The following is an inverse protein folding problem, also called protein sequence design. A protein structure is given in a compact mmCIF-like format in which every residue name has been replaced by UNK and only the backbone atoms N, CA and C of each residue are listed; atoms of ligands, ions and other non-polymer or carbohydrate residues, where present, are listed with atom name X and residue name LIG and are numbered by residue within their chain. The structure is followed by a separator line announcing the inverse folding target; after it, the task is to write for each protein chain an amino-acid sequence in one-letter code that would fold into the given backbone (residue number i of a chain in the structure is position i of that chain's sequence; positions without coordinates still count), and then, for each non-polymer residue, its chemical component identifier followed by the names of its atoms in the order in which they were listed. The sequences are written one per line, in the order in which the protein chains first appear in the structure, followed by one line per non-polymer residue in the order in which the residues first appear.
data_IF_584291042772
#
_entry.id   IF_584291042772
#
_cell.length_a   1.000
_cell.length_b   1.000
_cell.length_c   1.000
_cell.angle_alpha   90.00
_cell.angle_beta   90.00
_cell.angle_gamma   90.00
#
_symmetry.space_group_name_H-M   'P 1'
#
loop_
_entity.id
_entity.type
_entity.pdbx_description
1 polymer ?
#
# COMPACT_ATOMS: atom_id res chain seq x y z
N UNK A 1 31.51 16.34 4.89
CA UNK A 1 30.88 16.31 3.42
C UNK A 1 32.24 15.51 2.92
N UNK A 2 31.93 13.95 3.23
CA UNK A 2 32.32 12.71 2.53
C UNK A 2 31.17 12.12 2.18
N UNK A 3 31.27 12.00 0.85
CA UNK A 3 30.38 11.48 -0.83
C UNK A 3 29.88 10.41 -0.29
N UNK A 4 28.49 10.81 0.07
CA UNK A 4 27.53 9.38 -0.02
C UNK A 4 27.31 8.73 -0.95
N UNK A 5 28.80 8.67 -1.93
CA UNK A 5 28.57 8.01 -3.25
C UNK A 5 28.33 6.64 -3.10
N UNK A 6 27.47 6.01 -2.37
CA UNK A 6 26.82 4.51 -2.27
C UNK A 6 26.19 4.86 -3.87
N UNK A 7 27.42 4.79 -5.03
CA UNK A 7 27.08 4.23 -6.39
C UNK A 7 26.29 2.60 -6.24
N UNK A 8 25.02 2.83 -6.50
CA UNK A 8 23.68 1.64 -6.89
C UNK A 8 24.81 1.04 -8.33
N UNK A 9 25.84 0.35 -7.97
CA UNK A 9 25.79 -0.66 -9.05
C UNK A 9 24.75 -1.40 -8.86
N UNK A 10 24.32 -1.03 -9.45
CA UNK A 10 22.60 -1.47 -10.11
C UNK A 10 23.33 -3.07 -10.83
N UNK A 11 22.64 -4.34 -10.26
CA UNK A 11 22.98 -5.40 -10.71
C UNK A 11 22.06 -5.34 -11.90
N UNK A 12 22.75 -5.83 -12.78
CA UNK A 12 21.71 -5.85 -14.04
C UNK A 12 20.88 -6.65 -14.13
N UNK A 13 20.93 -7.69 -12.80
CA UNK A 13 20.37 -8.74 -12.66
C UNK A 13 19.18 -8.65 -11.23
N UNK A 14 17.64 -8.99 -11.59
CA UNK A 14 17.51 -8.71 -9.95
C UNK A 14 17.54 -10.42 -9.26
N UNK A 15 17.28 -10.02 -8.04
CA UNK A 15 17.64 -11.11 -6.77
C UNK A 15 15.98 -11.55 -6.33
N UNK A 16 15.04 -11.12 -7.19
CA UNK A 16 13.99 -11.56 -6.61
C UNK A 16 13.29 -11.97 -7.89
N UNK A 17 12.11 -12.62 -7.37
CA UNK A 17 11.52 -14.01 -8.66
C UNK A 17 9.98 -13.39 -8.72
N UNK A 18 9.87 -13.80 -9.88
CA UNK A 18 8.33 -14.10 -10.24
C UNK A 18 7.57 -12.51 -10.57
N UNK A 19 6.38 -12.57 -9.24
CA UNK A 19 6.23 -10.96 -9.33
C UNK A 19 6.85 -10.03 -8.95
N UNK A 20 8.09 -9.91 -8.77
CA UNK A 20 9.23 -8.90 -8.08
C UNK A 20 10.15 -9.33 -9.16
N UNK A 21 10.24 -9.96 -10.14
CA UNK A 21 11.54 -10.26 -10.73
C UNK A 21 12.30 -9.15 -11.65
N UNK A 22 11.83 -7.95 -11.83
CA UNK A 22 12.50 -6.67 -11.94
C UNK A 22 12.63 -5.48 -11.12
N UNK A 23 13.10 -5.96 -9.74
CA UNK A 23 13.21 -5.46 -8.86
C UNK A 23 14.20 -5.62 -7.55
N UNK A 24 15.21 -4.66 -7.25
CA UNK A 24 15.78 -5.00 -6.55
C UNK A 24 15.23 -4.21 -4.60
N UNK A 25 16.24 -5.45 -4.02
CA UNK A 25 15.42 -4.42 -2.80
C UNK A 25 16.32 -3.36 -2.35
N UNK A 26 15.79 -2.30 -1.21
CA UNK A 26 16.28 -1.59 -0.44
C UNK A 26 17.06 -1.96 0.77
N UNK A 27 17.54 -1.25 1.93
CA UNK A 27 17.82 -1.64 3.41
C UNK A 27 16.61 -1.58 3.97
N UNK A 28 16.60 -2.73 5.16
CA UNK A 28 15.41 -2.59 6.09
C UNK A 28 15.21 -1.53 6.40
N UNK A 29 14.21 -0.49 6.83
CA UNK A 29 14.07 0.51 7.73
C UNK A 29 13.00 0.18 8.51
N UNK A 30 13.08 0.64 9.57
CA UNK A 30 12.18 0.20 10.78
C UNK A 30 12.04 1.31 11.96
N UNK A 31 10.29 1.11 12.26
CA UNK A 31 10.07 2.12 12.93
C UNK A 31 8.69 1.52 13.76
N UNK A 32 8.93 1.24 15.19
CA UNK A 32 8.44 0.59 16.23
C UNK A 32 7.88 -0.95 15.89
N UNK A 33 6.52 -1.37 15.44
CA UNK A 33 6.37 -2.72 15.00
C UNK A 33 6.38 -2.85 13.39
N UNK A 34 6.63 -1.43 12.63
CA UNK A 34 6.37 -1.29 11.30
C UNK A 34 7.76 -1.75 10.56
N UNK A 35 7.95 -2.92 10.27
CA UNK A 35 9.33 -2.53 9.28
C UNK A 35 8.82 -2.58 7.48
N UNK A 36 10.16 -1.97 6.76
CA UNK A 36 9.78 -1.57 5.40
C UNK A 36 11.37 -1.92 4.33
N UNK A 37 11.09 -2.67 3.30
CA UNK A 37 11.71 -2.80 2.29
C UNK A 37 11.71 -2.23 1.21
N UNK A 38 12.54 -1.05 0.71
CA UNK A 38 11.72 -0.61 -0.65
C UNK A 38 12.27 -1.17 -1.57
N UNK A 39 11.49 -1.19 -2.71
CA UNK A 39 11.63 -1.84 -4.04
C UNK A 39 11.89 -0.83 -5.14
N UNK A 40 12.99 -0.93 -5.94
CA UNK A 40 13.43 -0.11 -7.03
C UNK A 40 13.67 -1.01 -8.53
N UNK A 41 13.33 -0.30 -9.17
CA UNK A 41 14.23 -0.76 -10.75
C UNK A 41 15.41 -1.43 -11.00
N UNK A 42 15.69 -2.63 -11.86
CA UNK A 42 16.75 -3.35 -11.90
C UNK A 42 17.62 -2.50 -12.92
N UNK A 43 16.53 -1.33 -13.81
CA UNK A 43 17.08 -0.53 -15.05
C UNK A 43 16.31 0.34 -15.39
N UNK A 44 16.64 1.86 -15.51
CA UNK A 44 16.40 2.66 -16.05
C UNK A 44 15.27 2.97 -17.14
N UNK A 45 15.47 1.45 -17.97
CA UNK A 45 14.25 1.48 -18.99
C UNK A 45 13.16 1.24 -18.68
N UNK A 46 12.91 0.68 -17.20
CA UNK A 46 11.76 0.57 -16.41
C UNK A 46 10.82 1.61 -16.50
N UNK A 47 11.63 2.69 -15.42
CA UNK A 47 11.29 3.66 -15.11
C UNK A 47 10.47 4.60 -16.59
N UNK A 48 11.31 4.73 -17.30
CA UNK A 48 10.88 5.30 -19.17
C UNK A 48 9.84 4.42 -19.58
N UNK A 49 9.71 3.61 -19.81
CA UNK A 49 8.92 2.52 -20.49
C UNK A 49 7.22 2.65 -19.28
N UNK A 50 7.08 3.16 -18.16
CA UNK A 50 6.33 3.58 -17.32
C UNK A 50 6.23 5.38 -17.19
N UNK A 51 6.86 5.84 -17.98
CA UNK A 51 6.36 6.80 -17.75
C UNK A 51 5.03 8.00 -18.16
N UNK A 52 4.63 6.67 -19.16
CA UNK A 52 3.09 6.95 -19.82
C UNK A 52 1.91 6.50 -17.97
N UNK A 53 2.47 6.39 -16.97
CA UNK A 53 1.33 6.06 -15.73
C UNK A 53 1.05 7.10 -14.90
N UNK A 54 -0.18 8.35 -15.10
CA UNK A 54 -0.13 9.12 -13.98
C UNK A 54 -0.01 8.88 -12.89
N UNK A 55 0.40 9.50 -11.72
CA UNK A 55 0.14 9.63 -10.34
C UNK A 55 -1.04 9.69 -9.80
N UNK A 56 -1.41 9.33 -8.94
CA UNK A 56 -2.85 9.18 -8.47
C UNK A 56 -3.67 10.37 -7.65
N UNK A 57 -2.64 11.10 -7.01
CA UNK A 57 -3.45 12.28 -6.10
C UNK A 57 -2.95 13.43 -7.15
N UNK A 58 -2.22 13.60 -8.24
CA UNK A 58 -2.17 15.11 -9.09
C UNK A 58 -3.20 14.31 -9.91
N UNK A 59 -3.71 13.68 -10.58
CA UNK A 59 -3.97 13.21 -11.96
C UNK A 59 -5.84 12.67 -11.87
N UNK A 60 -5.81 12.42 -10.46
CA UNK A 60 -7.17 11.89 -9.84
C UNK A 60 -7.80 12.77 -9.70
N UNK A 61 -9.31 13.34 -10.45
CA UNK A 61 -10.36 14.02 -9.42
C UNK A 61 -11.37 12.94 -9.31
N UNK A 62 -12.30 13.26 -8.08
CA UNK A 62 -13.62 13.18 -8.09
C UNK A 62 -14.35 13.86 -8.30
N UNK A 63 -15.12 13.83 -9.46
CA UNK A 63 -16.61 14.51 -9.77
C UNK A 63 -17.52 14.75 -8.53
N UNK A 64 -17.98 13.96 -8.08
CA UNK A 64 -18.67 13.40 -7.34
C UNK A 64 -19.53 12.35 -6.91
N UNK A 65 -20.73 12.04 -6.02
CA UNK A 65 -21.22 10.82 -5.87
C UNK A 65 -22.69 10.90 -6.04
N UNK A 66 -23.02 10.34 -6.89
CA UNK A 66 -24.67 10.74 -7.89
C UNK A 66 -25.69 10.13 -6.47
N UNK A 67 -24.86 8.57 -6.54
CA UNK A 67 -25.65 8.05 -5.03
C UNK A 67 -24.94 7.44 -4.26
N UNK A 68 -25.46 6.55 -3.30
CA UNK A 68 -24.76 5.60 -2.39
C UNK A 68 -23.90 4.77 -2.86
N UNK A 69 -23.28 4.37 -2.72
CA UNK A 69 -22.24 3.62 -3.25
C UNK A 69 -21.47 3.55 -4.59
N UNK A 70 -21.73 5.33 -4.90
CA UNK A 70 -21.30 5.55 -6.29
C UNK A 70 -20.44 6.03 -6.46
N UNK A 71 -19.35 6.59 -7.43
CA UNK A 71 -18.39 7.77 -7.76
C UNK A 71 -18.12 7.92 -9.18
N UNK A 72 -18.04 8.83 -9.29
CA UNK A 72 -17.75 9.45 -10.60
C UNK A 72 -16.20 10.21 -10.57
N UNK A 73 -15.42 9.41 -11.13
CA UNK A 73 -13.53 9.70 -11.14
C UNK A 73 -13.25 10.26 -12.68
N UNK A 74 -12.50 11.09 -12.87
CA UNK A 74 -11.81 11.76 -13.75
C UNK A 74 -10.35 11.13 -13.53
N UNK A 75 -10.03 10.97 -15.14
CA UNK A 75 -8.01 10.85 -15.01
C UNK A 75 -8.15 12.53 -15.69
N UNK A 76 -7.64 13.55 -15.02
CA UNK A 76 -6.95 14.47 -15.51
C UNK A 76 -6.10 14.86 -16.64
N UNK A 77 -4.99 13.57 -16.33
CA UNK A 77 -3.65 13.71 -17.27
C UNK A 77 -4.60 14.01 -18.60
N UNK A 78 -3.98 14.88 -19.46
CA UNK A 78 -3.96 15.01 -20.71
C UNK A 78 -2.86 14.16 -21.47
N UNK A 79 -2.23 13.31 -20.87
CA UNK A 79 -1.88 12.15 -22.10
C UNK A 79 -1.67 10.82 -20.15
N UNK A 80 -1.21 9.54 -20.85
CA UNK A 80 -0.82 8.50 -19.83
C UNK A 80 -2.41 8.08 -18.90
N UNK A 81 -2.17 6.93 -18.78
CA UNK A 81 -2.84 6.09 -17.89
C UNK A 81 -2.66 6.04 -16.60
N UNK A 82 -4.09 6.42 -16.17
CA UNK A 82 -4.36 6.30 -13.89
C UNK A 82 -4.66 4.95 -14.06
N UNK A 83 -3.39 4.08 -13.28
CA UNK A 83 -4.16 3.22 -12.43
C UNK A 83 -4.14 3.45 -11.16
N UNK A 84 -5.52 3.63 -10.60
CA UNK A 84 -6.17 3.85 -9.29
C UNK A 84 -5.89 2.53 -8.06
N UNK A 85 -5.06 3.14 -7.13
CA UNK A 85 -4.77 1.75 -6.13
C UNK A 85 -5.80 1.53 -5.62
N UNK A 86 -5.99 0.16 -5.39
CA UNK A 86 -7.05 -0.89 -4.17
C UNK A 86 -7.41 -0.32 -3.38
N UNK A 87 -8.69 -0.03 -3.05
CA UNK A 87 -9.22 0.05 -1.93
C UNK A 87 -9.04 1.66 -1.57
N UNK A 88 -8.62 2.73 -2.47
CA UNK A 88 -8.45 4.17 -2.15
C UNK A 88 -9.89 4.84 -1.09
N UNK A 89 -10.00 5.58 -0.47
CA UNK A 89 -10.99 6.55 0.43
C UNK A 89 -11.21 8.01 0.12
N UNK A 90 -12.10 8.35 -0.33
CA UNK A 90 -12.51 9.95 -0.35
C UNK A 90 -12.88 10.37 0.96
N UNK A 91 -12.15 11.02 2.04
CA UNK A 91 -12.86 11.79 3.00
C UNK A 91 -13.13 13.32 3.11
N UNK A 92 -14.53 13.46 3.21
CA UNK A 92 -14.95 14.82 3.39
C UNK A 92 -16.01 15.21 4.83
N UNK A 93 -15.55 16.01 5.35
CA UNK A 93 -16.30 16.03 6.86
C UNK A 93 -17.79 16.43 6.34
N UNK A 94 -18.88 15.57 7.36
CA UNK A 94 -19.70 16.07 7.06
C UNK A 94 -21.08 15.13 5.90
N UNK A 95 -20.10 14.38 5.00
CA UNK A 95 -20.98 13.92 4.15
C UNK A 95 -20.28 12.23 3.90
N UNK A 96 -21.20 11.80 3.71
CA UNK A 96 -21.40 9.98 3.15
C UNK A 96 -19.70 9.65 2.41
N UNK A 97 -18.95 9.36 3.28
CA UNK A 97 -17.44 8.67 2.28
C UNK A 97 -17.35 7.79 2.03
N UNK A 98 -16.64 7.63 0.90
CA UNK A 98 -16.98 6.43 0.09
C UNK A 98 -15.13 5.66 -0.20
N UNK A 99 -15.19 4.62 -0.71
CA UNK A 99 -14.13 3.63 -0.75
C UNK A 99 -14.26 2.95 -1.81
N UNK A 100 -13.48 2.92 -2.64
CA UNK A 100 -13.43 1.89 -3.90
C UNK A 100 -13.18 0.30 -3.40
N UNK A 101 -13.87 -0.51 -4.40
CA UNK A 101 -13.53 -1.51 -4.03
C UNK A 101 -12.73 -2.68 -5.39
N UNK A 102 -11.70 -2.03 -5.57
CA UNK A 102 -10.72 -2.97 -6.56
C UNK A 102 -10.03 -1.84 -6.96
N UNK A 103 -9.08 -2.14 -7.95
CA UNK A 103 -8.01 -1.62 -8.60
C UNK A 103 -9.34 -0.62 -9.89
N UNK A 104 -8.75 0.75 -10.74
CA UNK A 104 -9.64 0.61 -11.62
C UNK A 104 -8.28 1.48 -12.37
N UNK A 105 -8.53 1.56 -14.13
CA UNK A 105 -7.97 1.88 -14.92
C UNK A 105 -9.00 2.98 -15.44
N UNK A 106 -7.65 4.01 -16.04
CA UNK A 106 -9.05 5.21 -16.62
C UNK A 106 -7.71 5.92 -17.45
N UNK A 107 -7.97 6.00 -18.89
CA UNK A 107 -7.38 6.53 -19.62
C UNK A 107 -7.24 8.06 -19.31
N UNK A 108 -6.52 8.76 -20.63
CA UNK A 108 -6.36 10.09 -20.21
C UNK A 108 -7.39 10.94 -20.41
N UNK A 109 -7.95 11.65 -19.16
CA UNK A 109 -8.94 12.63 -19.54
C UNK A 109 -10.45 11.67 -19.32
N UNK A 110 -10.37 10.35 -19.38
CA UNK A 110 -11.65 9.26 -19.10
C UNK A 110 -11.85 9.75 -18.08
N UNK A 111 -13.59 9.67 -17.68
CA UNK A 111 -14.28 9.74 -16.53
C UNK A 111 -15.44 8.74 -16.85
N UNK A 112 -15.16 8.15 -15.75
CA UNK A 112 -15.68 6.53 -14.78
C UNK A 112 -16.48 6.89 -14.12
N UNK A 113 -17.87 5.91 -14.10
CA UNK A 113 -18.59 5.91 -12.92
C UNK A 113 -18.55 4.61 -12.70
N UNK A 114 -18.54 4.69 -10.90
CA UNK A 114 -18.02 3.67 -10.19
C UNK A 114 -19.07 3.28 -9.54
N UNK A 115 -20.39 1.73 -9.79
CA UNK A 115 -21.51 1.65 -8.89
C UNK A 115 -21.24 0.56 -8.01
N UNK A 116 -20.09 0.41 -7.80
CA UNK A 116 -19.94 -0.66 -6.89
C UNK A 116 -18.63 -0.39 -5.47
N UNK A 117 -18.58 1.29 -5.26
CA UNK A 117 -17.85 1.79 -4.49
C UNK A 117 -18.80 1.34 -2.69
N UNK A 118 -17.77 1.52 -1.27
CA UNK A 118 -18.21 1.57 -0.09
C UNK A 118 -18.60 2.30 0.66
N UNK A 119 -19.89 2.72 0.94
CA UNK A 119 -20.02 3.98 2.02
C UNK A 119 -19.24 3.31 3.26
N UNK A 120 -18.45 4.44 3.84
CA UNK A 120 -17.45 4.24 5.04
C UNK A 120 -17.72 4.94 6.25
N UNK A 121 -19.10 5.19 6.50
CA UNK A 121 -19.98 6.27 7.04
C UNK A 121 -21.00 5.23 7.24
N UNK A 122 -21.79 5.05 8.74
CA UNK A 122 -22.59 4.43 8.36
C UNK A 122 -24.31 5.44 8.75
N UNK A 123 -25.18 5.86 7.81
CA UNK A 123 -26.13 6.10 7.62
C UNK A 123 -25.93 8.27 7.88
N UNK A 124 -24.64 8.61 7.12
CA UNK A 124 -24.31 9.91 7.08
C UNK A 124 -25.12 10.61 6.03
N UNK A 125 -25.79 11.43 6.32
CA UNK A 125 -26.25 11.80 4.97
C UNK A 125 -25.80 13.15 4.10
N UNK A 126 -25.80 13.11 2.96
CA UNK A 126 -24.85 14.04 2.29
C UNK A 126 -23.76 13.50 0.88
N UNK A 127 -23.50 14.11 0.20
CA UNK A 127 -22.92 13.41 -0.89
C UNK A 127 -21.63 14.20 -1.09
N UNK A 128 -20.35 13.20 -1.33
CA UNK A 128 -19.18 13.84 -1.60
C UNK A 128 -19.09 15.17 -2.99
N UNK A 129 -18.55 16.52 -2.91
CA UNK A 129 -18.85 17.23 -4.20
C UNK A 129 -17.13 17.20 -4.31
N UNK A 130 -16.69 17.53 -5.38
CA UNK A 130 -15.51 17.87 -6.01
C UNK A 130 -14.40 18.23 -5.04
N UNK A 131 -14.51 19.32 -4.13
CA UNK A 131 -14.11 20.04 -3.43
C UNK A 131 -13.45 19.53 -1.82
N UNK A 132 -12.33 19.86 -1.30
CA UNK A 132 -11.97 19.50 0.00
C UNK A 132 -11.99 18.16 0.38
N UNK A 133 -11.38 16.83 -0.63
CA UNK A 133 -11.37 15.64 -0.03
C UNK A 133 -10.17 15.18 0.24
N UNK A 134 -9.64 14.55 1.14
CA UNK A 134 -8.83 14.05 1.44
C UNK A 134 -8.83 12.36 0.87
N UNK A 135 -7.72 12.42 0.64
CA UNK A 135 -7.58 10.81 -0.28
C UNK A 135 -7.09 9.74 0.59
N UNK A 136 -7.09 9.13 0.71
CA UNK A 136 -7.32 7.75 2.09
C UNK A 136 -6.80 6.93 1.44
N UNK A 137 -6.42 5.47 2.38
CA UNK A 137 -6.38 4.31 2.10
C UNK A 137 -6.99 3.67 2.75
N UNK A 138 -8.06 2.49 2.42
CA UNK A 138 -8.65 1.60 3.87
C UNK A 138 -7.58 0.79 4.27
N UNK A 139 -7.64 0.97 5.85
CA UNK A 139 -6.32 0.08 6.68
C UNK A 139 -6.63 -1.35 6.24
N UNK A 140 -5.37 -1.76 6.81
CA UNK A 140 -4.77 -3.13 6.62
C UNK A 140 -6.09 -3.77 6.98
N UNK A 141 -6.34 -4.09 7.98
CA UNK A 141 -7.66 -4.67 8.76
C UNK A 141 -8.94 -4.67 8.48
N UNK A 142 -9.03 -3.81 7.01
CA UNK A 142 -10.54 -3.74 6.42
C UNK A 142 -10.13 -4.31 5.02
N UNK A 143 -9.32 -4.61 4.81
CA UNK A 143 -8.73 -4.66 3.20
C UNK A 143 -9.05 -6.38 2.75
N UNK A 144 -9.43 -7.26 3.69
CA UNK A 144 -9.98 -8.84 3.37
C UNK A 144 -11.21 -8.49 3.15
N UNK A 145 -12.17 -8.28 4.10
CA UNK A 145 -13.52 -8.24 3.64
C UNK A 145 -13.77 -7.17 2.59
N UNK A 146 -13.35 -5.90 2.40
CA UNK A 146 -13.19 -5.29 1.22
C UNK A 146 -13.05 -5.87 -0.41
N UNK A 147 -11.83 -6.76 -0.19
CA UNK A 147 -11.52 -7.55 -1.51
C UNK A 147 -12.68 -8.99 -1.69
N UNK A 148 -13.27 -9.24 -0.28
CA UNK A 148 -14.23 -10.58 -0.40
C UNK A 148 -15.76 -9.78 -0.92
N UNK A 149 -15.90 -8.48 -0.85
CA UNK A 149 -17.26 -7.55 -1.31
C UNK A 149 -17.00 -7.30 -2.35
N UNK A 150 -15.93 -7.20 -3.06
CA UNK A 150 -16.12 -6.55 -4.95
C UNK A 150 -17.09 -6.93 -5.72
N UNK A 151 -17.65 -6.09 -6.45
CA UNK A 151 -18.99 -6.07 -7.04
C UNK A 151 -20.22 -6.54 -6.71
N UNK A 152 -20.40 -6.56 -5.15
CA UNK A 152 -21.34 -6.32 -4.14
C UNK A 152 -22.20 -5.29 -4.45
N UNK A 153 -23.64 -4.87 -5.09
CA UNK A 153 -24.04 -3.35 -4.97
C UNK A 153 -24.60 -3.16 -3.71
N UNK A 154 -24.17 -3.10 -2.37
CA UNK A 154 -25.04 -2.88 -1.36
C UNK A 154 -23.63 -1.43 -0.99
N UNK A 155 -24.15 -0.91 -0.68
CA UNK A 155 -22.91 0.72 -0.30
C UNK A 155 -22.58 0.37 1.34
N UNK A 156 -23.43 -0.31 2.03
CA UNK A 156 -23.51 -0.73 3.49
C UNK A 156 -22.74 -1.56 3.85
N UNK A 157 -22.22 -2.44 2.76
CA UNK A 157 -21.64 -4.62 3.20
C UNK A 157 -20.09 -3.92 3.89
N UNK A 158 -19.62 -2.79 3.74
CA UNK A 158 -18.88 -2.90 4.68
C UNK A 158 -18.36 -2.41 6.22
N UNK A 159 -19.62 -1.96 6.04
CA UNK A 159 -19.78 -1.75 7.84
C UNK A 159 -19.95 -2.43 8.99
N UNK A 160 -20.12 -4.14 8.70
CA UNK A 160 -19.79 -4.85 9.69
C UNK A 160 -18.25 -4.92 10.16
N UNK A 161 -17.84 -5.03 8.78
CA UNK A 161 -16.09 -5.33 9.32
C UNK A 161 -15.71 -4.01 9.75
N UNK A 162 -16.22 -2.82 9.69
CA UNK A 162 -15.44 -1.43 10.18
C UNK A 162 -16.15 -1.39 11.62
N UNK A 163 -17.31 -1.74 12.09
CA UNK A 163 -17.35 -2.10 13.10
C UNK A 163 -16.49 -2.46 14.51
N UNK A 164 -16.12 -4.06 13.41
CA UNK A 164 -15.43 -5.25 14.37
C UNK A 164 -14.20 -4.33 14.73
N UNK A 165 -13.80 -4.03 13.36
CA UNK A 165 -12.45 -3.00 12.93
C UNK A 165 -12.05 -2.10 14.32
N UNK A 166 -13.14 -1.07 14.29
CA UNK A 166 -13.32 -0.18 15.65
C UNK A 166 -13.01 -0.19 16.70
N UNK A 167 -13.94 -1.62 17.23
CA UNK A 167 -13.86 -2.63 18.46
C UNK A 167 -12.65 -2.63 18.69
N UNK A 168 -11.79 -3.35 18.09
CA UNK A 168 -9.67 -3.45 18.27
C UNK A 168 -9.39 -2.51 18.60
N UNK A 169 -9.76 -1.64 18.73
CA UNK A 169 -9.08 -0.01 19.10
C UNK A 169 -9.76 0.34 20.46
N UNK A 170 -10.82 -0.36 21.35
CA UNK A 170 -11.81 0.11 22.22
C UNK A 170 -12.80 0.78 21.48
N UNK A 171 -13.37 1.37 20.27
CA UNK A 171 -13.84 2.20 19.85
C UNK A 171 -15.29 1.59 19.64
N UNK A 172 -16.17 1.81 20.19
CA UNK A 172 -17.88 1.44 20.04
C UNK A 172 -18.62 2.06 19.31
N UNK A 173 -17.91 2.10 18.09
CA UNK A 173 -19.20 3.12 17.24
C UNK A 173 -19.42 2.14 15.82
N UNK A 174 -20.62 2.30 15.21
CA UNK A 174 -21.20 1.63 14.36
C UNK A 174 -20.74 1.66 12.78
N UNK A 175 -19.83 1.48 12.13
CA UNK A 175 -19.94 1.46 10.84
C UNK A 175 -18.97 2.81 10.48
N UNK A 176 -18.29 3.50 11.27
CA UNK A 176 -17.99 5.10 11.05
C UNK A 176 -16.58 4.62 11.24
N UNK A 177 -15.90 4.93 9.71
CA UNK A 177 -14.50 4.92 9.68
C UNK A 177 -13.68 5.61 10.13
N UNK A 178 -14.03 7.00 10.38
CA UNK A 178 -13.41 8.50 10.41
C UNK A 178 -13.65 8.33 12.21
N UNK A 179 -14.30 8.16 13.05
CA UNK A 179 -14.68 7.88 14.28
C UNK A 179 -12.93 7.44 15.10
N UNK A 180 -12.65 6.25 14.24
CA UNK A 180 -11.06 5.43 14.27
C UNK A 180 -10.02 6.65 13.78
N UNK A 181 -10.42 6.94 12.63
CA UNK A 181 -9.36 7.81 11.96
C UNK A 181 -8.62 9.00 12.70
N UNK A 182 -9.95 9.59 13.24
CA UNK A 182 -9.53 11.27 13.16
C UNK A 182 -8.70 11.43 15.07
N UNK A 183 -8.98 10.49 15.96
CA UNK A 183 -8.53 11.08 17.22
C UNK A 183 -6.84 9.71 17.19
N UNK A 184 -7.18 9.06 16.11
CA UNK A 184 -5.75 8.80 15.64
C UNK A 184 -4.78 8.95 14.91
N UNK A 185 -4.69 9.99 14.01
CA UNK A 185 -4.06 10.51 12.80
C UNK A 185 -2.91 11.73 13.57
N UNK A 186 -2.91 12.00 14.64
CA UNK A 186 -2.02 12.22 15.22
C UNK A 186 -0.57 11.31 15.76
N UNK A 187 -0.74 10.07 16.14
CA UNK A 187 -0.66 8.96 16.19
C UNK A 187 -0.03 8.16 15.20
N UNK A 188 -0.42 8.65 13.70
CA UNK A 188 -0.11 7.71 12.49
C UNK A 188 1.01 8.51 11.43
N UNK A 189 0.81 9.92 12.03
CA UNK A 189 2.06 11.15 11.16
C UNK A 189 3.23 10.39 11.73
N UNK A 190 3.61 10.25 12.64
CA UNK A 190 5.34 9.79 12.80
C UNK A 190 5.56 8.54 12.11
N UNK A 191 4.56 7.94 11.77
CA UNK A 191 5.31 6.64 10.78
C UNK A 191 5.68 7.37 9.20
N UNK A 192 4.77 8.33 8.69
CA UNK A 192 5.23 8.96 7.25
C UNK A 192 6.96 9.35 7.40
N UNK A 193 7.07 10.49 8.72
CA UNK A 193 8.22 10.74 9.03
C UNK A 193 9.62 9.86 9.42
N UNK A 194 9.31 9.21 9.98
CA UNK A 194 10.36 7.92 9.78
C UNK A 194 11.04 7.12 9.22
N UNK A 195 9.81 6.66 7.87
CA UNK A 195 9.85 5.63 6.88
C UNK A 195 10.32 6.68 5.82
N UNK A 196 11.14 6.77 5.63
CA UNK A 196 11.44 8.22 4.14
C UNK A 196 11.28 7.35 2.63
N UNK A 197 10.64 7.95 2.30
CA UNK A 197 10.83 7.77 0.81
C UNK A 197 12.53 7.70 -0.20
N UNK A 198 12.72 6.60 -0.36
CA UNK A 198 14.03 6.86 -1.05
C UNK A 198 14.25 6.99 -2.32
N UNK A 199 14.79 7.86 -3.03
CA UNK A 199 15.11 7.86 -4.45
C UNK A 199 15.38 6.91 -5.62
N UNK A 200 14.41 7.13 -6.48
CA UNK A 200 13.86 6.10 -7.40
C UNK A 200 13.10 4.67 -6.97
N UNK A 201 12.71 5.02 -5.69
CA UNK A 201 11.84 4.05 -5.39
C UNK A 201 10.31 3.55 -5.61
N UNK A 202 9.93 2.71 -6.26
CA UNK A 202 8.81 2.28 -6.74
C UNK A 202 7.38 1.65 -6.42
N UNK A 203 8.06 1.02 -4.85
CA UNK A 203 7.52 0.11 -4.60
C UNK A 203 7.86 -0.08 -2.87
N UNK A 204 7.53 -1.02 -1.85
CA UNK A 204 7.17 -1.70 -0.85
C UNK A 204 7.07 -2.58 -0.17
N UNK A 205 7.67 -3.59 0.42
CA UNK A 205 7.39 -4.66 1.10
C UNK A 205 7.38 -4.11 2.73
N UNK A 206 6.22 -4.87 3.29
CA UNK A 206 5.89 -3.82 4.64
C UNK A 206 5.95 -5.20 5.40
N UNK A 207 6.46 -5.04 6.90
CA UNK A 207 6.37 -6.35 7.41
C UNK A 207 5.97 -5.60 9.09
N UNK A 208 5.07 -6.41 9.56
CA UNK A 208 4.45 -6.08 10.71
C UNK A 208 5.33 -6.73 12.01
N UNK A 209 5.98 -6.72 12.88
CA UNK A 209 6.48 -7.19 13.96
C UNK A 209 7.10 -8.57 13.08
N UNK A 210 8.08 -8.13 12.49
CA UNK A 210 8.87 -8.95 11.17
C UNK A 210 8.05 -9.89 10.38
N UNK A 211 6.93 -10.23 10.50
CA UNK A 211 6.17 -10.89 9.40
C UNK A 211 5.56 -9.83 8.62
N UNK A 212 5.88 -10.41 6.66
CA UNK A 212 5.41 -10.20 5.79
C UNK A 212 4.21 -9.64 5.71
N UNK A 213 3.70 -8.63 5.88
CA UNK A 213 2.19 -8.10 5.92
C UNK A 213 1.90 -7.61 4.75
N UNK A 214 2.22 -7.30 3.86
CA UNK A 214 2.31 -6.09 2.38
C UNK A 214 3.05 -6.19 1.38
N UNK A 215 2.89 -6.51 0.28
CA UNK A 215 3.57 -6.06 -0.90
C UNK A 215 2.86 -4.80 -1.78
N UNK A 216 3.35 -3.47 -2.18
CA UNK A 216 2.70 -2.85 -3.29
C UNK A 216 3.86 -2.28 -4.09
N UNK A 217 3.57 -2.22 -5.07
CA UNK A 217 4.21 -1.60 -6.85
C UNK A 217 3.37 -0.64 -7.26
N UNK A 218 4.21 0.62 -7.54
CA UNK A 218 3.93 1.58 -8.62
C UNK A 218 3.96 1.12 -9.41
N UNK A 219 3.90 2.04 -10.59
CA UNK A 219 4.59 2.06 -12.07
C UNK A 219 5.75 2.44 -12.06
N UNK A 220 5.83 3.82 -11.27
CA UNK A 220 6.97 4.72 -11.86
C UNK A 220 6.77 5.27 -9.72
N UNK A 221 8.16 6.39 -9.77
CA UNK A 221 8.85 6.66 -9.15
C UNK A 221 8.23 8.27 -8.49
N UNK A 222 7.58 8.78 -9.33
CA UNK A 222 6.57 9.76 -9.42
C UNK A 222 5.16 9.35 -8.30
N UNK A 223 4.48 8.16 -8.62
CA UNK A 223 3.67 8.06 -8.43
C UNK A 223 3.57 7.24 -6.53
N UNK A 224 5.14 6.20 -6.90
CA UNK A 224 5.61 5.97 -5.49
C UNK A 224 5.39 7.20 -4.44
N UNK A 225 5.82 7.83 -4.77
CA UNK A 225 6.37 9.00 -3.93
C UNK A 225 5.01 9.68 -3.25
N UNK A 226 3.46 10.31 -4.34
CA UNK A 226 2.35 9.97 -3.65
C UNK A 226 1.79 9.24 -2.63
N UNK A 227 1.94 7.53 -3.29
CA UNK A 227 1.54 6.76 -2.66
C UNK A 227 1.81 6.15 -1.31
N UNK A 228 3.08 6.68 -0.90
CA UNK A 228 3.96 5.72 0.00
C UNK A 228 3.12 6.74 1.48
N UNK A 229 3.22 7.73 1.40
CA UNK A 229 2.58 8.60 2.75
C UNK A 229 1.35 8.04 3.12
N UNK A 230 0.44 8.04 2.05
CA UNK A 230 -0.96 7.46 2.16
C UNK A 230 -0.80 6.31 2.63
N UNK A 231 -0.06 5.10 1.91
CA UNK A 231 0.03 3.97 2.49
C UNK A 231 0.65 3.43 3.71
N UNK A 232 1.14 4.49 4.35
CA UNK A 232 1.80 4.47 6.02
C UNK A 232 1.10 5.04 6.68
N UNK A 233 0.06 5.88 6.19
CA UNK A 233 -0.39 6.41 7.45
C UNK A 233 -1.34 5.87 7.59
N UNK A 234 -2.51 5.78 6.28
CA UNK A 234 -4.32 4.83 6.64
C UNK A 234 -3.89 3.37 6.91
N UNK A 235 -3.08 2.69 5.91
CA UNK A 235 -3.18 1.35 5.70
C UNK A 235 -2.00 0.49 6.83
N UNK A 236 -1.05 0.48 6.36
CA UNK A 236 0.44 0.04 7.45
C UNK A 236 0.88 0.41 9.16
N UNK A 237 0.62 1.85 9.20
CA UNK A 237 0.94 2.34 10.31
C UNK A 237 -0.53 2.37 11.08
N UNK A 238 -1.66 2.11 10.92
CA UNK A 238 -2.61 1.57 11.64
C UNK A 238 -2.56 0.21 12.02
N UNK A 239 -2.13 -0.94 11.19
CA UNK A 239 -1.81 -1.91 11.54
C UNK A 239 -0.79 -1.82 12.68
N UNK A 240 0.34 -1.20 12.60
CA UNK A 240 1.18 -1.49 13.66
C UNK A 240 0.86 -0.60 14.61
N UNK A 241 0.17 0.57 14.94
CA UNK A 241 -0.76 0.97 16.23
C UNK A 241 -1.31 -0.25 16.45
N UNK A 242 -2.29 -0.76 16.56
CA UNK A 242 -2.75 -1.90 16.97
C UNK A 242 -2.23 -3.11 17.02
N UNK A 243 -1.08 -3.39 16.59
CA UNK A 243 -0.04 -4.41 16.98
C UNK A 243 0.52 -3.48 18.39
N UNK A 244 1.04 -2.46 18.08
CA UNK A 244 1.40 -1.95 19.80
C UNK A 244 0.56 -2.29 20.48
N UNK A 245 -0.97 -1.91 20.63
CA UNK A 245 -1.63 -1.84 21.67
C UNK A 245 -2.15 -3.44 21.85
N UNK A 246 -2.02 -4.60 21.17
CA UNK A 246 -2.54 -5.52 21.13
C UNK A 246 -0.77 -6.46 21.97
N UNK A 247 0.05 -5.34 22.79
CA UNK A 247 1.38 -5.85 23.06
C UNK A 247 2.18 -6.62 22.35
N UNK A 248 2.03 -6.77 20.82
CA UNK A 248 2.94 -7.58 20.17
C UNK A 248 4.65 -7.11 20.30
N UNK A 249 5.62 -8.09 20.40
CA UNK A 249 6.91 -7.58 20.61
C UNK A 249 7.27 -7.69 18.90
N UNK A 250 8.70 -6.49 19.11
CA UNK A 250 9.35 -6.54 17.96
C UNK A 250 9.92 -7.78 17.53
N UNK A 251 10.14 -8.00 16.61
CA UNK A 251 11.12 -9.35 16.15
C UNK A 251 12.44 -9.52 15.65
N UNK A 252 12.91 -7.98 15.90
CA UNK A 252 14.35 -7.70 15.76
C UNK A 252 15.28 -8.36 16.90
N UNK A 253 16.61 -8.66 15.91
CA UNK A 253 17.71 -9.59 16.76
C UNK A 253 18.10 -8.38 17.84
N UNK A 254 18.77 -9.01 19.15
CA UNK A 254 19.14 -8.44 19.76
C UNK A 254 20.68 -7.97 19.86
N UNK A 255 21.41 -6.86 19.98
CA UNK A 255 22.67 -6.68 20.01
C UNK A 255 23.57 -7.16 20.85
N UNK A 256 24.19 -8.07 20.56
CA UNK A 256 25.15 -8.77 21.53
C UNK A 256 26.22 -7.67 21.88
N UNK A 257 26.67 -7.05 22.99
CA UNK A 257 27.50 -6.18 23.73
C UNK A 257 28.73 -6.68 24.45
N UNK A 258 28.35 -7.71 24.45
CA UNK A 258 29.32 -8.39 25.54
C UNK A 258 31.15 -8.85 24.94
N UNK A 259 32.21 -8.40 25.43
CA UNK A 259 33.50 -9.01 25.05
C UNK A 259 33.54 -7.63 23.94
N UNK A 260 32.74 -6.76 24.08
CA UNK A 260 33.32 -5.73 22.37
C UNK A 260 34.92 -4.88 23.18
N UNK A 261 35.64 -4.68 21.94
CA UNK A 261 37.07 -4.33 22.15
C UNK A 261 36.95 -2.78 22.39
N UNK A 262 36.13 -2.65 21.25
CA UNK A 262 36.30 -0.79 20.45
C UNK A 262 34.86 -0.89 19.26
N UNK A 263 35.42 0.25 19.10
CA UNK A 263 33.96 0.79 18.13
C UNK A 263 33.61 0.51 17.15
N UNK A 264 34.45 -0.12 16.78
CA UNK A 264 35.03 -1.46 15.00
C UNK A 264 34.15 -2.71 15.04
N UNK A 265 34.60 -2.92 16.26
CA UNK A 265 34.37 -4.38 16.72
C UNK A 265 32.09 -4.04 17.23
N UNK A 266 32.05 -3.08 17.14
CA UNK A 266 30.20 -2.76 17.85
C UNK A 266 30.03 -2.44 16.27
N UNK A 267 30.76 -1.84 15.34
CA UNK A 267 30.14 -1.55 14.12
C UNK A 267 29.87 -2.65 13.23
N UNK A 268 31.05 -3.60 13.58
CA UNK A 268 30.96 -5.14 12.30
C UNK A 268 29.85 -5.59 12.94
N UNK A 269 29.85 -6.02 14.50
CA UNK A 269 28.50 -6.88 15.13
C UNK A 269 27.02 -5.68 14.68
N UNK A 270 27.06 -4.92 14.15
CA UNK A 270 25.90 -4.16 13.98
C UNK A 270 25.40 -4.35 12.56
N UNK A 271 26.54 -3.91 11.69
CA UNK A 271 26.62 -4.86 10.71
C UNK A 271 25.99 -6.26 10.43
N UNK A 272 26.29 -7.09 11.09
CA UNK A 272 26.43 -8.61 10.56
C UNK A 272 25.06 -8.42 11.11
N UNK A 273 24.23 -8.11 12.52
CA UNK A 273 22.57 -8.31 12.85
C UNK A 273 21.68 -7.75 11.54
N UNK A 274 22.40 -6.76 10.76
CA UNK A 274 21.67 -5.72 10.39
C UNK A 274 21.26 -6.85 8.98
N UNK A 275 22.35 -7.32 8.70
CA UNK A 275 22.48 -8.02 7.50
C UNK A 275 22.06 -9.61 7.75
N UNK A 276 21.49 -10.23 8.76
CA UNK A 276 20.96 -11.33 9.26
C UNK A 276 19.42 -10.87 9.63
N UNK A 277 19.59 -9.64 9.50
CA UNK A 277 17.88 -9.31 9.54
C UNK A 277 17.54 -9.09 8.16
N UNK A 278 18.07 -8.34 7.67
CA UNK A 278 17.67 -7.77 5.82
C UNK A 278 17.21 -9.55 5.31
N UNK A 279 18.37 -10.28 5.67
CA UNK A 279 18.15 -11.99 4.87
C UNK A 279 17.17 -12.52 5.26
N UNK A 280 16.49 -12.63 6.64
CA UNK A 280 15.05 -12.62 7.32
C UNK A 280 14.16 -12.22 6.51
N UNK A 281 14.46 -10.87 6.28
CA UNK A 281 12.96 -10.13 5.57
C UNK A 281 12.78 -10.56 4.16
N UNK A 282 14.07 -10.84 3.44
CA UNK A 282 14.22 -10.84 1.96
C UNK A 282 14.08 -12.58 1.60
N UNK A 283 14.18 -13.29 2.69
CA UNK A 283 13.39 -14.63 2.86
C UNK A 283 11.69 -14.55 2.01
N UNK A 284 11.31 -14.07 3.29
CA UNK A 284 9.84 -13.97 3.32
C UNK A 284 9.62 -13.57 1.86
N UNK A 285 10.11 -12.86 1.44
CA UNK A 285 9.74 -12.69 -0.02
C UNK A 285 9.40 -13.34 -1.33
N UNK A 286 9.88 -14.66 -0.82
CA UNK A 286 10.22 -15.87 -2.22
C UNK A 286 8.12 -16.13 -2.12
N UNK A 287 7.87 -15.75 -0.65
CA UNK A 287 6.48 -16.72 -1.02
C UNK A 287 5.61 -15.73 -1.59
N UNK A 288 5.74 -14.55 -2.02
CA UNK A 288 5.08 -13.80 -2.95
C UNK A 288 5.36 -14.09 -4.55
N UNK A 289 6.39 -14.45 -4.81
CA UNK A 289 7.03 -15.14 -6.24
C UNK A 289 6.02 -15.04 -6.64
N UNK A 290 5.62 -16.19 -6.47
CA UNK A 290 4.80 -17.44 -7.42
C UNK A 290 3.86 -17.46 -7.00
N UNK A 291 3.03 -16.51 -6.33
CA UNK A 291 1.54 -16.30 -6.45
C UNK A 291 0.99 -15.69 -7.57
N UNK A 292 1.69 -15.05 -8.81
CA UNK A 292 1.36 -15.03 -10.24
C UNK A 292 0.58 -16.25 -10.76
N UNK A 293 0.64 -17.40 -10.04
CA UNK A 293 0.41 -18.61 -10.52
C UNK A 293 -1.28 -18.55 -10.58
N UNK A 294 -1.80 -18.27 -9.24
CA UNK A 294 -3.05 -18.20 -8.67
C UNK A 294 -3.85 -17.04 -9.38
N UNK A 295 -3.17 -15.99 -10.00
CA UNK A 295 -3.63 -15.11 -10.42
C UNK A 295 -4.84 -15.27 -11.69
N UNK A 296 -6.13 -14.44 -11.18
CA UNK A 296 -6.99 -14.90 -12.19
C UNK A 296 -7.63 -13.58 -12.93
N UNK A 297 -7.99 -13.54 -14.18
CA UNK A 297 -8.33 -12.43 -14.81
C UNK A 297 -9.73 -11.49 -14.23
N UNK A 298 -9.72 -10.53 -13.93
CA UNK A 298 -10.62 -9.81 -13.40
C UNK A 298 -11.31 -8.81 -14.02
N UNK A 299 -10.50 -7.84 -15.06
CA UNK A 299 -10.66 -6.95 -15.99
C UNK A 299 -9.55 -6.48 -17.00
N UNK A 300 -10.02 -6.28 -18.19
CA UNK A 300 -9.05 -5.39 -19.46
C UNK A 300 -9.54 -4.24 -19.57
N UNK A 301 -8.74 -3.36 -19.61
CA UNK A 301 -8.84 -1.93 -19.71
C UNK A 301 -7.52 -1.34 -20.33
N UNK A 302 -7.84 -0.34 -21.24
CA UNK A 302 -6.62 0.48 -21.66
C UNK A 302 -5.35 -0.71 -21.93
N UNK A 303 -5.55 -1.78 -22.60
CA UNK A 303 -4.36 -2.72 -23.40
C UNK A 303 -3.92 -3.16 -21.70
N UNK A 304 -4.30 -3.27 -20.43
CA UNK A 304 -3.96 -3.64 -19.13
C UNK A 304 -4.79 -4.37 -18.91
N UNK A 305 -4.12 -5.49 -18.15
CA UNK A 305 -4.97 -6.40 -17.91
C UNK A 305 -4.81 -6.51 -16.12
N UNK A 306 -6.32 -6.40 -15.55
CA UNK A 306 -5.99 -6.70 -14.15
C UNK A 306 -6.56 -8.10 -13.54
N UNK A 307 -5.29 -8.49 -12.64
CA UNK A 307 -5.38 -9.70 -12.61
C UNK A 307 -5.90 -9.48 -10.99
N UNK A 308 -6.89 -10.88 -10.40
CA UNK A 308 -6.71 -10.64 -8.83
C UNK A 308 -6.41 -12.37 -8.15
N UNK A 309 -5.78 -11.90 -7.34
CA UNK A 309 -4.86 -13.32 -6.19
C UNK A 309 -5.60 -13.45 -5.11
N UNK A 310 -6.39 -14.80 -4.79
CA UNK A 310 -6.55 -15.31 -3.40
C UNK A 310 -6.08 -16.65 -3.61
N UNK A 311 -5.02 -16.69 -2.63
CA UNK A 311 -4.65 -17.77 -2.59
C UNK A 311 -3.62 -17.84 -1.08
N UNK A 312 -3.92 -18.83 -0.43
CA UNK A 312 -3.64 -18.97 1.04
C UNK A 312 -3.92 -17.84 1.77
N UNK A 313 -3.33 -17.51 2.80
CA UNK A 313 -3.38 -16.22 3.61
C UNK A 313 -3.27 -14.61 2.63
N UNK A 314 -3.15 -14.72 1.27
CA UNK A 314 -2.77 -13.46 0.20
C UNK A 314 -4.12 -13.11 -0.57
N UNK A 315 -4.11 -11.64 -0.41
CA UNK A 315 -5.31 -11.11 -1.32
C UNK A 315 -4.57 -9.94 -1.93
N UNK A 316 -5.03 -9.87 -3.01
CA UNK A 316 -5.18 -8.66 -3.97
C UNK A 316 -5.53 -8.53 -5.30
N UNK A 317 -4.25 -7.49 -5.99
CA UNK A 317 -4.51 -7.47 -7.05
C UNK A 317 -3.14 -6.81 -8.03
N UNK A 318 -3.04 -7.55 -9.42
CA UNK A 318 -1.97 -7.06 -9.96
C UNK A 318 -2.62 -6.31 -11.37
N UNK A 319 -1.64 -5.43 -11.72
CA UNK A 319 -2.02 -5.12 -13.04
C UNK A 319 -0.73 -5.47 -13.88
N UNK A 320 -0.64 -5.77 -15.40
CA UNK A 320 -0.30 -6.10 -16.49
C UNK A 320 0.08 -5.30 -17.34
N UNK A 321 0.77 -5.16 -17.86
CA UNK A 321 1.16 -3.97 -19.04
C UNK A 321 1.96 -5.39 -19.60
N UNK A 322 1.05 -6.42 -21.16
CA UNK A 322 1.56 -7.24 -21.77
C UNK A 322 1.97 -8.66 -20.34
N UNK A 323 3.30 -8.49 -20.47
CA UNK A 323 3.49 -9.89 -19.27
C UNK A 323 4.19 -8.83 -18.21
N UNK A 324 4.94 -7.39 -18.21
CA UNK A 324 5.15 -6.77 -17.31
C UNK A 324 4.06 -6.47 -16.14
N UNK A 325 4.54 -6.55 -15.00
CA UNK A 325 3.92 -6.26 -13.73
C UNK A 325 3.50 -4.72 -13.42
N UNK A 326 3.38 -3.69 -13.98
CA UNK A 326 3.23 -2.40 -13.73
C UNK A 326 2.71 -1.92 -12.39
N UNK A 327 1.29 -2.49 -11.22
CA UNK A 327 1.21 -2.34 -10.25
C UNK A 327 0.78 -3.43 -9.51
N UNK A 328 1.28 -3.36 -8.19
CA UNK A 328 0.95 -4.45 -7.20
C UNK A 328 0.32 -3.43 -6.13
N UNK A 329 -0.99 -4.71 -5.24
CA UNK A 329 -0.62 -4.53 -4.20
C UNK A 329 -1.53 -5.67 -3.35
N UNK A 330 -0.82 -6.46 -2.78
CA UNK A 330 -0.73 -7.73 -2.01
C UNK A 330 -0.83 -7.22 -0.65
N UNK A 331 -1.90 -7.85 0.33
CA UNK A 331 -1.94 -8.24 1.19
C UNK A 331 -2.11 -9.30 1.56
N UNK A 332 -2.26 -9.38 3.42
CA UNK A 332 -2.06 -10.72 4.26
C UNK A 332 -4.01 -10.31 4.76
N UNK A 333 -4.23 -11.52 4.74
CA UNK A 333 -6.15 -11.57 5.10
C UNK A 333 -5.85 -12.08 6.65
N UNK A 334 -4.99 -11.83 6.95
CA UNK A 334 -4.48 -12.05 8.83
C UNK A 334 -3.46 -11.36 8.60
N UNK A 335 -3.73 -10.34 10.50
CA UNK A 335 -2.13 -9.59 10.76
C UNK A 335 -1.89 -10.26 11.96
#
# INVERSE_FOLDING_TARGET
MMEIQVKQEAAETSPLAGLLEHLAPGPLLSWGLLEVIGLFPVSADHEQRHVRFAPPLSALELVGSPSYGTLVLRNRATDGVLVLPMHVAFFQPGVQNHATSRVLVLDAGETLTVDDCFCIQRTQSGMLRQAQQRFCMLPLGLRRAAFELQGVRDFGRLWTAITAYSRRYGINYNGHLEHWLRPNFALLLPYRHALELQPGQIGAAFFLAGRLVGVELAPNSAYWAELMSVLLIYCYGSAALLAQRQGRAPSRSSLDLAGLRDIDDLQRRLQEVRYQDQRLHLGQLSSVATLHKYARLAEKHAGLRVLSINHGEWLGQVVCARSEVVYLSLFRSEL
#
